data_IF_733149418357
#
_entry.id   IF_733149418357
#
_cell.length_a   1.000
_cell.length_b   1.000
_cell.length_c   1.000
_cell.angle_alpha   90.00
_cell.angle_beta   90.00
_cell.angle_gamma   90.00
#
_symmetry.space_group_name_H-M   'P 1'
#
loop_
_entity.id
_entity.type
_entity.pdbx_description
1 polymer ?
#
# COMPACT_ATOMS: atom_id res chain seq x y z
N UNK A 1 35.58 10.62 -23.86
CA UNK A 1 35.33 12.59 -25.16
C UNK A 1 33.34 12.18 -25.12
N UNK A 2 33.11 10.64 -25.61
CA UNK A 2 31.58 11.08 -26.27
C UNK A 2 30.81 10.80 -24.76
N UNK A 3 31.32 10.84 -23.64
CA UNK A 3 30.44 10.56 -22.62
C UNK A 3 30.24 12.72 -21.98
N UNK A 4 30.83 13.18 -22.36
CA UNK A 4 31.48 14.65 -22.07
C UNK A 4 30.50 15.45 -23.20
N UNK A 5 30.33 14.88 -24.99
CA UNK A 5 29.23 15.53 -25.67
C UNK A 5 27.89 15.01 -24.80
N UNK A 6 27.35 13.77 -25.14
CA UNK A 6 26.43 13.70 -24.33
C UNK A 6 25.86 14.57 -23.35
N UNK A 7 26.32 14.91 -22.45
CA UNK A 7 26.35 15.55 -21.19
C UNK A 7 25.67 16.68 -21.38
N UNK A 8 26.57 17.70 -22.27
CA UNK A 8 26.65 18.83 -23.04
C UNK A 8 25.13 19.60 -23.92
N UNK A 9 24.99 18.23 -24.25
CA UNK A 9 23.63 18.29 -24.78
C UNK A 9 22.48 18.27 -24.19
N UNK A 10 22.65 17.26 -23.07
CA UNK A 10 21.57 16.82 -22.25
C UNK A 10 21.41 18.18 -21.58
N UNK A 11 22.25 18.90 -20.77
CA UNK A 11 21.99 19.47 -20.04
C UNK A 11 21.48 21.28 -20.70
N UNK A 12 21.92 21.33 -22.37
CA UNK A 12 21.15 22.11 -23.05
C UNK A 12 19.49 21.96 -23.19
N UNK A 13 19.04 20.81 -23.14
CA UNK A 13 17.84 20.51 -23.38
C UNK A 13 16.83 20.33 -21.77
N UNK A 14 17.91 20.61 -20.85
CA UNK A 14 16.88 20.70 -19.23
C UNK A 14 17.34 21.85 -19.36
N UNK A 15 18.16 22.92 -19.84
CA UNK A 15 17.62 24.53 -19.67
C UNK A 15 16.31 24.92 -20.30
N UNK A 16 16.80 24.52 -21.39
CA UNK A 16 15.47 24.85 -22.01
C UNK A 16 13.87 24.20 -21.82
N UNK A 17 13.78 23.05 -21.29
CA UNK A 17 12.64 22.58 -20.67
C UNK A 17 12.29 23.35 -19.36
N UNK A 18 13.09 23.98 -18.10
CA UNK A 18 13.40 24.58 -17.04
C UNK A 18 12.86 26.00 -17.63
N UNK A 19 12.96 26.58 -18.49
CA UNK A 19 12.89 27.64 -19.37
C UNK A 19 11.07 28.00 -19.72
N UNK A 20 10.88 26.71 -20.09
CA UNK A 20 9.22 26.70 -20.86
C UNK A 20 8.67 26.34 -19.84
N UNK A 21 9.16 25.67 -18.42
CA UNK A 21 8.27 25.18 -17.22
C UNK A 21 7.74 26.82 -16.38
N UNK A 22 8.78 27.73 -16.48
CA UNK A 22 9.13 29.13 -15.88
C UNK A 22 8.07 29.47 -16.37
N UNK A 23 7.85 29.80 -17.41
CA UNK A 23 7.12 30.89 -18.80
C UNK A 23 5.55 30.06 -18.48
N UNK A 24 5.40 28.79 -18.74
CA UNK A 24 3.92 28.56 -18.36
C UNK A 24 3.29 28.08 -17.08
N UNK A 25 4.16 28.11 -16.29
CA UNK A 25 3.44 27.99 -14.94
C UNK A 25 4.33 29.56 -14.19
N UNK A 26 4.48 30.24 -14.60
CA UNK A 26 4.76 31.68 -13.92
C UNK A 26 5.52 31.48 -12.63
N UNK A 27 6.40 30.78 -12.77
CA UNK A 27 7.12 30.34 -11.24
C UNK A 27 8.36 30.51 -11.60
N UNK A 28 9.48 30.92 -9.92
CA UNK A 28 10.83 31.32 -10.52
C UNK A 28 11.31 30.56 -9.98
N UNK A 29 12.29 29.99 -11.16
CA UNK A 29 13.53 28.80 -11.15
C UNK A 29 14.05 29.07 -11.44
N UNK A 30 15.43 28.07 -11.05
CA UNK A 30 16.88 27.80 -11.59
C UNK A 30 17.66 26.69 -11.69
N UNK A 31 18.52 26.91 -12.10
CA UNK A 31 19.00 25.54 -12.14
C UNK A 31 20.68 25.60 -11.75
N UNK A 32 21.49 24.63 -11.40
CA UNK A 32 22.72 24.59 -11.26
C UNK A 32 23.00 22.97 -11.21
N UNK A 33 24.05 22.89 -12.33
CA UNK A 33 24.53 21.45 -12.83
C UNK A 33 26.14 21.48 -12.81
N UNK A 34 26.61 20.41 -12.10
CA UNK A 34 27.76 20.19 -12.03
C UNK A 34 28.26 19.00 -12.95
N UNK A 35 29.23 19.06 -13.56
CA UNK A 35 29.45 18.36 -14.68
C UNK A 35 30.84 17.45 -14.31
N UNK A 36 30.84 16.19 -13.94
CA UNK A 36 32.19 15.11 -12.98
C UNK A 36 33.80 15.56 -14.25
N UNK A 37 33.31 16.45 -15.67
CA UNK A 37 34.19 16.51 -16.55
C UNK A 37 34.98 17.87 -15.63
N UNK A 38 34.23 18.56 -15.07
CA UNK A 38 34.65 20.29 -14.78
C UNK A 38 34.08 20.21 -13.35
N UNK A 39 34.18 19.70 -12.10
CA UNK A 39 33.71 19.93 -10.75
C UNK A 39 33.44 21.28 -10.35
N UNK A 40 34.58 22.22 -10.75
CA UNK A 40 34.49 23.83 -10.25
C UNK A 40 33.92 24.67 -10.71
N UNK A 41 32.90 24.49 -11.76
CA UNK A 41 32.56 25.13 -12.59
C UNK A 41 31.03 24.42 -13.15
N UNK A 42 30.22 24.94 -12.36
CA UNK A 42 28.99 24.35 -12.34
C UNK A 42 28.41 25.41 -13.73
N UNK A 43 27.58 24.48 -14.61
CA UNK A 43 26.41 25.22 -15.59
C UNK A 43 25.28 25.81 -14.82
N UNK A 44 25.10 26.94 -15.10
CA UNK A 44 23.87 27.60 -14.12
C UNK A 44 22.95 27.98 -15.01
N UNK A 45 21.64 28.24 -14.81
CA UNK A 45 20.98 28.95 -15.59
C UNK A 45 19.37 29.62 -14.43
N UNK A 46 19.02 30.76 -14.82
CA UNK A 46 19.67 31.63 -15.60
C UNK A 46 20.62 32.72 -15.99
N UNK A 47 20.74 33.06 -14.78
CA UNK A 47 22.35 33.48 -14.84
C UNK A 47 22.65 32.56 -13.34
N UNK A 48 24.24 33.42 -12.65
CA UNK A 48 24.52 33.20 -11.54
C UNK A 48 24.04 33.94 -10.45
N UNK A 49 23.74 35.11 -10.84
CA UNK A 49 22.78 36.31 -10.13
C UNK A 49 21.28 35.58 -9.72
N UNK A 50 20.92 35.55 -11.02
CA UNK A 50 19.24 35.05 -11.03
C UNK A 50 19.43 34.10 -10.33
N UNK A 51 19.90 32.74 -10.32
CA UNK A 51 19.88 31.65 -9.20
C UNK A 51 20.21 32.11 -7.80
N UNK A 52 20.91 32.77 -7.50
CA UNK A 52 21.27 33.56 -6.12
C UNK A 52 20.54 34.18 -5.75
N UNK A 53 19.69 34.84 -6.50
CA UNK A 53 18.16 35.59 -6.20
C UNK A 53 17.31 34.22 -5.71
N UNK A 54 17.41 33.51 -6.03
CA UNK A 54 15.80 32.44 -6.66
C UNK A 54 15.98 31.58 -5.10
N UNK A 55 17.48 31.50 -5.09
CA UNK A 55 17.73 30.43 -3.92
C UNK A 55 17.94 31.37 -2.76
N UNK A 56 17.79 32.71 -2.64
CA UNK A 56 17.90 33.50 -1.75
C UNK A 56 16.51 33.91 -0.81
N UNK A 57 15.80 33.84 -1.98
CA UNK A 57 13.53 33.96 -2.01
C UNK A 57 13.51 32.50 -0.84
N UNK A 58 14.20 31.58 -1.72
CA UNK A 58 13.98 30.56 -1.43
C UNK A 58 13.71 29.96 0.36
N UNK A 59 15.48 30.52 0.24
CA UNK A 59 16.00 30.55 1.66
C UNK A 59 15.43 31.10 2.95
N UNK A 60 14.87 32.51 2.34
CA UNK A 60 14.09 33.03 3.46
C UNK A 60 12.41 32.38 3.77
N UNK A 61 12.06 31.63 3.14
CA UNK A 61 10.75 31.18 3.24
C UNK A 61 11.05 30.26 4.67
N UNK A 62 10.27 29.90 5.73
CA UNK A 62 10.23 29.47 6.80
C UNK A 62 10.59 27.18 6.11
N UNK A 63 11.22 26.78 7.24
CA UNK A 63 11.59 25.65 7.17
C UNK A 63 10.51 24.78 6.58
N UNK A 64 9.50 24.96 7.43
CA UNK A 64 7.95 24.13 7.50
C UNK A 64 7.25 24.43 6.17
N UNK A 65 7.40 25.67 5.77
CA UNK A 65 6.90 25.57 4.29
C UNK A 65 7.68 25.29 2.98
N UNK A 66 8.94 25.10 2.97
CA UNK A 66 10.01 24.56 1.81
C UNK A 66 9.96 23.28 2.61
N UNK A 67 9.52 22.52 3.45
CA UNK A 67 9.68 21.18 3.20
C UNK A 67 8.33 20.33 2.69
N UNK A 68 7.09 21.18 2.86
CA UNK A 68 5.67 20.86 2.49
C UNK A 68 5.59 20.33 1.19
N UNK A 69 6.76 21.24 0.30
CA UNK A 69 6.70 20.66 -1.46
C UNK A 69 8.10 20.36 -1.80
N UNK A 70 9.09 20.12 -0.89
CA UNK A 70 10.62 20.06 -1.41
C UNK A 70 10.40 18.69 -1.81
N UNK A 71 11.29 18.49 -3.41
CA UNK A 71 11.47 17.28 -4.16
C UNK A 71 12.68 16.63 -4.13
N UNK A 72 13.03 15.36 -3.65
CA UNK A 72 14.26 14.96 -4.02
C UNK A 72 14.41 13.70 -4.77
N UNK A 73 14.63 13.50 -5.72
CA UNK A 73 14.72 12.49 -6.93
C UNK A 73 15.36 11.32 -6.42
N UNK A 74 16.24 11.28 -5.55
CA UNK A 74 17.04 10.09 -5.18
C UNK A 74 15.48 9.57 -4.27
N UNK A 75 15.17 10.05 -3.13
CA UNK A 75 14.07 9.55 -2.34
C UNK A 75 13.06 9.02 -3.24
N UNK A 76 12.79 10.05 -3.87
CA UNK A 76 11.16 9.48 -5.22
C UNK A 76 11.62 8.24 -5.66
N UNK A 77 13.04 8.12 -6.44
CA UNK A 77 13.06 6.56 -7.05
C UNK A 77 13.52 5.01 -5.98
N UNK A 78 13.92 5.75 -5.43
CA UNK A 78 13.96 4.90 -3.81
C UNK A 78 12.87 4.48 -3.45
N UNK A 79 11.53 5.25 -3.38
CA UNK A 79 10.34 4.99 -3.10
C UNK A 79 9.59 3.96 -4.06
N UNK A 80 10.02 4.34 -5.30
CA UNK A 80 9.55 3.63 -6.08
C UNK A 80 9.93 2.01 -6.59
N UNK A 81 11.54 2.22 -6.06
CA UNK A 81 11.82 1.30 -6.06
C UNK A 81 11.40 -0.14 -4.98
N UNK A 82 11.21 0.47 -3.88
CA UNK A 82 10.09 -0.08 -2.63
C UNK A 82 9.10 -0.41 -3.22
N UNK A 83 7.78 0.55 -4.19
CA UNK A 83 6.66 -0.21 -3.64
C UNK A 83 6.95 -1.34 -4.98
N UNK A 84 7.75 -1.28 -6.20
CA UNK A 84 7.76 -2.40 -7.23
C UNK A 84 8.26 -3.49 -6.23
N UNK A 85 9.02 -3.57 -5.52
CA UNK A 85 9.49 -4.52 -4.52
C UNK A 85 8.49 -5.38 -3.72
N UNK A 86 7.44 -4.43 -3.39
CA UNK A 86 6.45 -5.16 -2.47
C UNK A 86 5.17 -5.57 -3.47
N UNK A 87 4.88 -4.91 -4.71
CA UNK A 87 4.79 -5.50 -5.46
C UNK A 87 4.54 -6.57 -6.29
N UNK A 88 6.46 -7.30 -6.20
CA UNK A 88 6.68 -8.43 -6.64
C UNK A 88 6.23 -9.85 -5.49
N UNK A 89 6.41 -9.20 -4.40
CA UNK A 89 6.31 -9.93 -3.12
C UNK A 89 5.18 -9.99 -2.62
N UNK A 90 4.00 -9.09 -2.99
CA UNK A 90 2.74 -9.98 -3.20
C UNK A 90 2.11 -10.76 -3.91
N UNK A 91 2.65 -10.63 -5.21
CA UNK A 91 2.39 -11.33 -6.80
C UNK A 91 2.97 -12.89 -6.30
N UNK A 92 4.60 -12.68 -5.52
CA UNK A 92 5.15 -14.23 -5.22
C UNK A 92 4.15 -14.95 -4.58
N UNK A 93 3.88 -14.11 -3.34
CA UNK A 93 2.96 -14.88 -2.50
C UNK A 93 1.42 -15.24 -2.88
N UNK A 94 0.43 -14.74 -4.04
CA UNK A 94 -0.14 -14.95 -4.39
C UNK A 94 -0.15 -16.39 -5.52
N UNK A 95 1.06 -16.30 -6.07
CA UNK A 95 1.63 -17.30 -6.87
C UNK A 95 1.75 -18.49 -5.98
N UNK A 96 2.44 -18.81 -4.91
CA UNK A 96 2.63 -19.50 -4.20
C UNK A 96 1.74 -20.11 -3.86
N UNK A 97 0.22 -19.64 -3.06
CA UNK A 97 -0.77 -19.60 -2.46
C UNK A 97 -1.73 -20.39 -3.83
N UNK A 98 -2.10 -19.92 -4.87
CA UNK A 98 -2.19 -20.65 -6.02
C UNK A 98 -1.57 -22.15 -6.35
N UNK A 99 -0.16 -21.95 -6.44
CA UNK A 99 0.50 -23.28 -6.45
C UNK A 99 -0.21 -24.49 -5.08
N UNK A 100 -0.03 -24.22 -4.68
CA UNK A 100 -0.50 -24.89 -3.14
C UNK A 100 -1.81 -25.55 -3.11
N UNK A 101 -2.57 -24.40 -3.58
CA UNK A 101 -3.91 -25.13 -4.17
C UNK A 101 -4.25 -25.84 -5.29
N UNK A 102 -3.72 -25.38 -6.12
CA UNK A 102 -3.47 -26.68 -7.42
C UNK A 102 -3.02 -28.12 -6.76
N UNK A 103 -1.91 -27.95 -6.59
CA UNK A 103 -1.29 -29.21 -5.75
C UNK A 103 -2.34 -30.29 -5.04
N UNK A 104 -3.26 -29.32 -3.75
CA UNK A 104 -4.07 -29.67 -3.07
C UNK A 104 -5.68 -30.29 -3.99
N UNK A 105 -6.02 -29.63 -5.18
CA UNK A 105 -6.97 -30.33 -5.85
C UNK A 105 -6.47 -31.75 -6.90
N UNK A 106 -4.76 -31.82 -6.96
CA UNK A 106 -4.41 -32.50 -7.84
C UNK A 106 -4.20 -34.31 -6.89
N UNK A 107 -3.84 -33.38 -5.45
CA UNK A 107 -3.55 -34.93 -4.89
C UNK A 107 -5.01 -35.67 -4.10
N UNK A 108 -5.85 -34.30 -3.82
CA UNK A 108 -7.71 -35.27 -3.67
C UNK A 108 -8.31 -35.77 -4.63
N UNK A 109 -7.82 -35.61 -5.74
CA UNK A 109 -8.82 -36.07 -7.24
C UNK A 109 -7.99 -37.18 -7.33
N UNK A 110 -6.64 -37.58 -7.61
CA UNK A 110 -5.96 -38.98 -7.70
C UNK A 110 -5.11 -39.23 -6.90
N UNK A 111 -5.20 -39.19 -5.76
CA UNK A 111 -4.43 -39.97 -4.19
C UNK A 111 -3.12 -39.48 -4.27
N UNK A 112 -2.16 -39.15 -5.65
CA UNK A 112 -0.79 -38.75 -5.28
C UNK A 112 -0.53 -37.67 -6.36
N UNK A 113 0.69 -36.86 -6.11
CA UNK A 113 1.06 -35.43 -7.01
C UNK A 113 2.90 -35.85 -6.94
N UNK A 114 3.43 -35.46 -7.85
CA UNK A 114 5.17 -35.63 -8.39
C UNK A 114 5.34 -34.55 -7.24
N UNK A 115 5.54 -34.64 -5.86
CA UNK A 115 6.02 -33.82 -5.32
C UNK A 115 7.27 -33.95 -4.72
N UNK A 116 8.58 -33.18 -5.20
CA UNK A 116 9.66 -33.24 -5.26
C UNK A 116 10.15 -32.93 -3.81
N UNK A 117 10.96 -33.85 -3.06
CA UNK A 117 11.03 -33.35 -1.84
C UNK A 117 11.57 -32.19 -0.70
N UNK A 118 12.03 -31.33 -2.17
CA UNK A 118 12.26 -29.80 -1.18
C UNK A 118 10.86 -29.26 -0.96
N UNK A 119 9.88 -30.11 -0.26
CA UNK A 119 8.52 -29.55 -0.51
C UNK A 119 7.79 -28.99 0.89
N UNK A 120 9.12 -29.08 1.85
CA UNK A 120 8.70 -28.39 3.03
C UNK A 120 8.23 -27.57 3.66
N UNK A 121 8.39 -26.46 2.51
CA UNK A 121 7.81 -24.99 2.23
C UNK A 121 6.76 -25.21 1.93
N UNK A 122 5.84 -26.74 0.92
CA UNK A 122 4.63 -26.41 0.51
C UNK A 122 4.05 -27.73 1.11
N UNK A 123 4.52 -28.38 1.81
CA UNK A 123 3.84 -29.17 2.98
C UNK A 123 3.32 -28.09 4.35
N UNK A 124 3.98 -27.60 4.83
CA UNK A 124 3.48 -26.16 5.63
C UNK A 124 2.46 -25.37 5.15
N UNK A 125 2.41 -24.96 3.98
CA UNK A 125 1.50 -24.52 3.63
C UNK A 125 0.10 -25.24 3.01
N UNK A 126 0.14 -26.67 2.41
CA UNK A 126 -1.18 -27.27 2.86
C UNK A 126 -1.28 -27.55 4.65
N UNK A 127 -0.09 -28.37 5.48
CA UNK A 127 -1.06 -28.54 6.70
C UNK A 127 -1.38 -27.48 6.96
N UNK A 128 -1.84 -25.37 7.19
CA UNK A 128 -1.99 -24.35 7.43
C UNK A 128 -3.05 -24.45 6.56
N UNK A 129 -3.46 -24.84 5.30
CA UNK A 129 -5.08 -24.68 4.67
C UNK A 129 -5.42 -25.61 5.15
N UNK A 130 -5.45 -27.16 5.12
CA UNK A 130 -5.96 -28.26 5.78
C UNK A 130 -6.81 -27.46 7.26
N UNK A 131 -5.80 -27.28 8.23
CA UNK A 131 -5.90 -26.66 9.57
C UNK A 131 -7.23 -25.67 9.26
N UNK A 132 -7.30 -24.29 8.54
CA UNK A 132 -8.00 -23.71 8.31
C UNK A 132 -9.16 -24.01 7.67
N UNK A 133 -9.40 -24.86 6.57
CA UNK A 133 -10.98 -25.34 6.09
C UNK A 133 -11.40 -26.62 7.41
N UNK A 134 -10.98 -27.20 8.18
CA UNK A 134 -10.96 -27.73 9.36
C UNK A 134 -11.98 -26.99 10.48
N UNK A 135 -11.22 -25.65 10.37
CA UNK A 135 -11.55 -24.95 11.39
C UNK A 135 -13.08 -24.35 10.74
N UNK A 136 -13.21 -23.74 9.38
CA UNK A 136 -14.61 -23.17 8.67
C UNK A 136 -15.38 -24.27 8.71
N UNK A 137 -15.24 -25.82 9.07
CA UNK A 137 -16.16 -26.66 8.60
C UNK A 137 -16.47 -27.08 10.17
N UNK A 138 -15.77 -26.97 11.06
CA UNK A 138 -16.02 -27.20 12.78
C UNK A 138 -17.21 -25.86 12.99
N UNK A 139 -16.63 -24.49 12.75
CA UNK A 139 -17.36 -23.19 12.61
C UNK A 139 -19.00 -23.30 12.07
N UNK A 140 -19.24 -24.19 10.91
CA UNK A 140 -20.25 -24.04 10.36
C UNK A 140 -21.35 -25.21 11.06
N UNK A 141 -20.36 -26.00 11.27
CA UNK A 141 -20.89 -27.06 12.36
C UNK A 141 -21.62 -26.70 13.50
N UNK A 142 -20.94 -25.69 14.55
CA UNK A 142 -21.26 -24.99 15.40
C UNK A 142 -22.08 -24.14 15.29
N UNK A 143 -22.63 -23.87 13.92
CA UNK A 143 -23.49 -22.71 13.60
C UNK A 143 -24.88 -23.64 13.73
N UNK A 144 -24.88 -24.48 12.21
CA UNK A 144 -26.16 -25.51 11.92
C UNK A 144 -26.30 -25.92 13.49
N UNK A 145 -25.66 -26.82 14.20
CA UNK A 145 -26.33 -27.50 15.88
C UNK A 145 -27.09 -26.49 16.69
N UNK A 146 -26.97 -25.08 16.80
CA UNK A 146 -27.36 -23.65 17.59
C UNK A 146 -28.19 -23.64 17.23
N UNK A 147 -28.88 -23.71 15.99
CA UNK A 147 -30.11 -23.51 15.23
C UNK A 147 -31.26 -24.60 15.42
N UNK A 148 -30.97 -25.71 16.38
CA UNK A 148 -31.79 -26.96 16.07
C UNK A 148 -32.22 -26.64 17.79
N UNK A 149 -31.95 -25.99 18.59
CA UNK A 149 -32.51 -26.11 19.91
C UNK A 149 -33.36 -25.11 20.03
N UNK A 150 -34.45 -24.70 19.12
CA UNK A 150 -35.89 -23.81 19.60
C UNK A 150 -37.08 -25.24 19.86
N UNK A 151 -37.52 -25.15 21.49
CA UNK A 151 -38.24 -26.02 21.76
C UNK A 151 -39.83 -25.42 20.74
N UNK A 152 -40.27 -26.93 20.57
CA UNK A 152 -41.38 -26.94 19.86
C UNK A 152 -42.74 -27.28 21.11
N UNK A 153 -43.20 -25.45 21.39
CA UNK A 153 -44.68 -25.17 22.47
C UNK A 153 -45.65 -26.08 21.50
N UNK A 154 -45.96 -27.67 22.05
CA UNK A 154 -47.20 -27.82 22.28
C UNK A 154 -48.32 -26.60 22.89
N UNK A 155 -49.12 -26.24 22.35
CA UNK A 155 -50.56 -25.62 22.35
C UNK A 155 -51.31 -26.60 23.24
N UNK A 156 -52.07 -25.40 24.51
CA UNK A 156 -52.67 -26.41 25.54
C UNK A 156 -53.54 -24.96 26.49
N UNK A 157 -54.11 -24.23 26.35
CA UNK A 157 -55.55 -23.53 27.08
C UNK A 157 -54.80 -22.57 27.98
N UNK A 158 -55.52 -21.20 27.97
CA UNK A 158 -56.42 -20.50 28.42
C UNK A 158 -55.95 -20.23 30.21
N UNK A 159 -55.38 -18.97 31.10
CA UNK A 159 -56.53 -17.75 31.16
C UNK A 159 -56.08 -16.85 32.20
N UNK A 160 -56.68 -15.56 31.67
CA UNK A 160 -56.38 -14.32 32.02
C UNK A 160 -55.82 -13.87 33.22
N UNK A 161 -54.89 -12.86 33.65
CA UNK A 161 -55.38 -11.76 34.39
C UNK A 161 -54.56 -10.59 34.24
N UNK A 162 -55.42 -9.69 34.51
CA UNK A 162 -54.31 -8.20 34.90
C UNK A 162 -53.21 -7.43 34.97
N UNK A 163 -52.65 -6.59 34.15
CA UNK A 163 -52.35 -5.43 35.05
C UNK A 163 -51.30 -4.82 35.06
N UNK A 164 -51.03 -3.43 34.40
CA UNK A 164 -49.40 -2.39 34.57
C UNK A 164 -49.18 -1.86 33.60
N UNK A 165 -49.33 -0.61 32.84
CA UNK A 165 -48.47 -0.28 32.11
C UNK A 165 -47.11 0.33 32.66
N UNK A 166 -46.20 -0.18 31.55
CA UNK A 166 -44.72 1.02 31.59
C UNK A 166 -44.09 0.65 30.40
N UNK A 167 -44.25 2.75 30.10
CA UNK A 167 -43.06 3.15 28.88
C UNK A 167 -41.86 2.69 29.36
N UNK A 168 -40.95 2.88 28.51
CA UNK A 168 -39.34 3.44 28.58
C UNK A 168 -39.08 2.26 27.33
N UNK A 169 -37.94 3.87 26.57
CA UNK A 169 -36.70 3.85 25.95
C UNK A 169 -36.46 2.79 25.32
N UNK A 170 -35.86 2.82 23.99
CA UNK A 170 -34.64 2.38 23.37
C UNK A 170 -33.29 3.07 23.65
N UNK A 171 -32.11 2.39 23.70
CA UNK A 171 -30.98 3.10 23.37
C UNK A 171 -30.56 3.06 21.54
N UNK A 172 -30.22 4.44 21.21
CA UNK A 172 -29.25 4.72 20.13
C UNK A 172 -27.82 4.29 20.75
N UNK A 173 -26.91 4.55 20.29
CA UNK A 173 -25.59 5.02 20.25
C UNK A 173 -24.51 4.13 20.80
N UNK A 174 -23.14 3.98 20.28
CA UNK A 174 -22.54 5.03 19.30
C UNK A 174 -21.07 4.59 19.10
N UNK A 175 -20.74 4.25 17.82
CA UNK A 175 -19.34 4.12 17.23
C UNK A 175 -17.98 5.08 17.84
N UNK A 176 -17.12 3.78 18.55
CA UNK A 176 -16.02 4.96 19.44
C UNK A 176 -15.10 4.52 18.37
N UNK A 177 -14.69 5.75 17.84
CA UNK A 177 -12.94 5.66 17.47
C UNK A 177 -12.21 6.03 18.77
N UNK A 178 -10.97 5.27 18.54
CA UNK A 178 -9.66 5.43 19.83
C UNK A 178 -8.61 5.78 18.53
N UNK A 179 -8.14 7.13 18.93
CA UNK A 179 -7.12 7.83 18.47
C UNK A 179 -6.14 7.46 19.39
N UNK A 180 -5.18 7.40 18.80
CA UNK A 180 -3.82 6.61 19.42
C UNK A 180 -2.62 8.05 19.60
N UNK A 181 -2.05 8.00 20.42
CA UNK A 181 -1.06 8.95 20.80
C UNK A 181 0.24 7.82 20.58
#
# INVERSE_FOLDING_TARGET
>A
MEKSIGSRFRNSSLMKKISEITVLCGIEACAVVYSPDVPNKPEVWPSESGAKSVISKFKGVSEVEQSKKMFCQESFIRQRIDKGQEQLKKLKNENRKREINLLMCEYLTHGSNNLDSNNMNYLKGFSFFTDQNLDEIRNKISVCQAHEETPVIDDGGKTMTQGGQARVQGPRTNVARKNLN
#
